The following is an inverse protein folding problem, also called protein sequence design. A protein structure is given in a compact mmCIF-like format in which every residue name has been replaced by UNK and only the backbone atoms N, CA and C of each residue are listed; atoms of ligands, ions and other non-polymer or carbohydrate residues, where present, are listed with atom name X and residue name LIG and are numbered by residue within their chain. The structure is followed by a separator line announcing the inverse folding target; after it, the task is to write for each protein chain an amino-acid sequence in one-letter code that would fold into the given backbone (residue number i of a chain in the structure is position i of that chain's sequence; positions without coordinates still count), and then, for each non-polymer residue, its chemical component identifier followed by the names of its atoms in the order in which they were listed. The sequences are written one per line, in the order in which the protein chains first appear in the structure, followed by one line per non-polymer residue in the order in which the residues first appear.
data_IF_982053997720
#
_entry.id   IF_982053997720
#
_cell.length_a   1.000
_cell.length_b   1.000
_cell.length_c   1.000
_cell.angle_alpha   90.00
_cell.angle_beta   90.00
_cell.angle_gamma   90.00
#
_symmetry.space_group_name_H-M   'P 1'
#
loop_
_entity.id
_entity.type
_entity.pdbx_description
1 polymer ?
#
# COMPACT_ATOMS: atom_id res chain seq x y z
N UNK A 1 -4.52 -10.98 1.43
CA UNK A 1 -4.41 -11.81 2.56
C UNK A 1 -2.59 -11.98 2.25
N UNK A 2 -2.08 -12.00 1.21
CA UNK A 2 -0.04 -11.98 0.66
C UNK A 2 0.49 -10.09 1.00
N UNK A 3 -1.12 -9.54 0.47
CA UNK A 3 -0.32 -7.72 0.82
C UNK A 3 -0.61 -7.63 2.55
N UNK A 4 -0.98 -7.95 3.17
CA UNK A 4 -0.44 -8.23 4.48
C UNK A 4 0.65 -8.45 5.26
N UNK A 5 0.64 -9.69 4.75
CA UNK A 5 1.89 -10.21 4.96
C UNK A 5 3.59 -10.10 4.70
N UNK A 6 3.45 -9.41 3.48
CA UNK A 6 4.60 -8.65 2.97
C UNK A 6 4.57 -7.12 3.16
N UNK A 7 3.00 -6.29 3.53
CA UNK A 7 3.18 -5.55 4.48
C UNK A 7 3.69 -5.63 5.85
N UNK A 8 3.16 -6.77 7.22
CA UNK A 8 4.12 -6.42 8.48
C UNK A 8 5.26 -7.08 8.30
N UNK A 9 5.39 -7.68 7.01
CA UNK A 9 7.19 -8.33 7.10
C UNK A 9 7.68 -7.49 6.75
N UNK A 10 7.59 -6.22 5.85
CA UNK A 10 8.67 -4.86 5.34
C UNK A 10 9.09 -4.11 6.66
N UNK A 11 7.94 -3.98 7.78
CA UNK A 11 7.55 -3.42 8.89
C UNK A 11 8.56 -3.70 10.49
N UNK A 12 9.23 -5.36 10.14
CA UNK A 12 9.88 -6.18 11.11
C UNK A 12 11.27 -5.72 11.14
N UNK A 13 11.18 -5.28 12.54
CA UNK A 13 12.95 -4.53 13.41
C UNK A 13 14.00 -5.86 12.73
N UNK A 14 14.56 -5.45 12.06
CA UNK A 14 15.89 -6.55 12.01
C UNK A 14 16.15 -6.81 10.36
N UNK A 15 15.54 -6.48 9.57
CA UNK A 15 15.27 -6.69 7.51
C UNK A 15 16.17 -5.18 7.37
N UNK A 16 17.31 -5.57 6.65
CA UNK A 16 17.68 -4.45 5.94
C UNK A 16 17.02 -4.49 4.51
N UNK A 17 16.29 -5.44 3.86
CA UNK A 17 15.68 -5.33 3.13
C UNK A 17 13.87 -4.88 2.58
N UNK A 18 13.95 -4.27 3.98
CA UNK A 18 12.54 -3.50 4.12
C UNK A 18 11.78 -2.65 2.89
N UNK A 19 12.59 -2.37 2.05
CA UNK A 19 11.68 -1.98 0.80
C UNK A 19 11.79 -2.75 -0.32
N UNK A 20 12.75 -3.94 -0.64
CA UNK A 20 11.95 -4.72 -1.75
C UNK A 20 10.78 -5.62 -1.02
N UNK A 21 10.36 -5.96 -0.22
CA UNK A 21 9.46 -6.16 0.66
C UNK A 21 7.71 -5.10 0.44
N UNK A 22 8.17 -4.30 1.12
CA UNK A 22 6.60 -3.03 0.36
C UNK A 22 6.72 -3.90 -1.23
N UNK A 23 7.70 -3.37 -1.73
CA UNK A 23 7.75 -3.32 -3.79
C UNK A 23 7.27 -4.43 -3.85
N UNK A 24 7.16 -5.79 -3.17
CA UNK A 24 6.38 -6.64 -3.55
C UNK A 24 4.97 -6.94 -2.72
N UNK A 25 4.78 -5.99 -1.77
CA UNK A 25 3.10 -5.96 -1.26
C UNK A 25 2.73 -5.08 -2.68
N UNK A 26 3.06 -4.58 -2.78
CA UNK A 26 2.45 -3.36 -4.22
C UNK A 26 1.82 -4.45 -5.29
N UNK A 27 2.88 -5.14 -5.86
CA UNK A 27 2.60 -6.53 -6.70
C UNK A 27 2.19 -7.26 -6.56
N UNK A 28 1.58 -7.69 -5.06
CA UNK A 28 0.81 -8.68 -4.39
C UNK A 28 -0.75 -7.55 -4.55
N UNK A 29 -0.40 -6.22 -4.41
CA UNK A 29 -2.13 -5.52 -4.42
C UNK A 29 -2.24 -5.56 -5.71
N UNK A 30 -1.83 -5.46 -6.68
CA UNK A 30 -1.76 -5.54 -8.32
C UNK A 30 -2.72 -6.89 -8.58
N UNK A 31 -2.21 -7.87 -8.07
CA UNK A 31 -2.85 -9.52 -7.95
C UNK A 31 -4.23 -9.17 -7.27
N UNK A 32 -4.45 -8.66 -5.88
CA UNK A 32 -5.64 -8.72 -5.71
C UNK A 32 -6.20 -7.31 -6.39
N UNK A 33 -5.95 -6.47 -6.75
CA UNK A 33 -6.95 -5.81 -7.52
C UNK A 33 -7.28 -6.63 -9.00
N UNK A 34 -6.34 -7.09 -9.91
CA UNK A 34 -7.41 -8.30 -10.77
C UNK A 34 -8.26 -8.67 -10.36
N UNK A 35 -7.90 -9.35 -9.08
CA UNK A 35 -8.80 -10.81 -8.29
C UNK A 35 -9.88 -10.28 -8.00
N UNK A 36 -9.97 -9.14 -6.74
CA UNK A 36 -11.23 -9.26 -6.57
C UNK A 36 -11.42 -7.28 -6.31
N UNK A 37 -12.77 -7.06 -6.30
CA UNK A 37 -12.87 -5.70 -5.95
C UNK A 37 -12.91 -5.14 -4.78
N UNK A 38 -12.69 -5.95 -4.06
CA UNK A 38 -12.73 -5.63 -2.38
C UNK A 38 -11.13 -5.02 -2.71
N UNK A 39 -10.30 -4.56 -3.36
CA UNK A 39 -8.96 -3.91 -3.08
C UNK A 39 -8.98 -2.81 -2.34
N UNK A 40 -9.93 -1.51 -2.30
CA UNK A 40 -10.48 -0.60 -1.72
C UNK A 40 -10.05 -0.73 -0.53
N UNK A 41 -10.83 -1.68 0.22
CA UNK A 41 -10.29 -1.75 1.66
C UNK A 41 -8.88 -2.43 2.17
N UNK A 42 -8.20 -2.92 1.33
CA UNK A 42 -6.69 -3.33 1.54
C UNK A 42 -5.98 -1.82 1.49
N UNK A 43 -6.23 -1.18 0.44
CA UNK A 43 -5.59 0.11 0.30
C UNK A 43 -5.34 1.27 1.60
N UNK A 44 -7.40 0.99 2.09
CA UNK A 44 -7.36 1.77 2.91
C UNK A 44 -6.97 1.59 4.31
N UNK A 45 -7.23 0.20 4.97
CA UNK A 45 -6.30 -0.41 5.99
C UNK A 45 -4.84 -0.40 6.05
N UNK A 46 -4.20 -0.82 4.70
CA UNK A 46 -2.54 -0.59 4.90
C UNK A 46 -2.16 1.40 5.39
N UNK A 47 -2.96 1.84 4.55
CA UNK A 47 -2.94 3.28 4.92
C UNK A 47 -3.29 3.70 6.13
N UNK A 48 -3.86 2.95 6.61
CA UNK A 48 -4.52 3.99 8.35
C UNK A 48 -3.72 3.20 9.02
N UNK A 49 -2.96 2.22 8.72
CA UNK A 49 -1.90 1.52 9.60
C UNK A 49 -0.79 2.37 9.44
N UNK A 50 -0.23 2.74 8.16
CA UNK A 50 0.91 3.86 8.17
C UNK A 50 0.17 5.11 9.09
N UNK A 51 -0.39 5.63 8.56
CA UNK A 51 -1.26 6.92 9.45
C UNK A 51 -0.66 6.59 11.01
N UNK A 52 -1.54 5.75 11.48
CA UNK A 52 -1.32 5.31 13.24
C UNK A 52 0.37 5.39 13.43
N UNK A 53 0.99 4.55 12.35
CA UNK A 53 2.28 4.61 12.90
C UNK A 53 2.72 6.17 13.14
N UNK A 54 2.47 6.84 12.25
CA UNK A 54 3.10 8.09 12.17
C UNK A 54 2.29 8.95 13.71
N UNK A 55 0.91 9.07 13.80
CA UNK A 55 0.37 9.54 14.97
C UNK A 55 1.05 8.92 16.32
N UNK A 56 1.15 7.87 16.27
CA UNK A 56 2.02 7.08 17.91
C UNK A 56 3.15 7.42 17.57
N UNK A 57 3.69 7.96 17.16
CA UNK A 57 5.22 8.65 16.72
C UNK A 57 6.20 7.27 16.41
N UNK A 58 6.27 6.38 16.12
CA UNK A 58 6.40 5.48 15.62
C UNK A 58 6.86 5.36 14.14
N UNK A 59 7.27 6.46 13.95
CA UNK A 59 7.46 6.86 12.24
C UNK A 59 9.00 6.32 12.18
N UNK A 60 9.58 5.61 11.33
CA UNK A 60 10.87 5.13 10.79
C UNK A 60 11.11 5.20 9.00
N UNK A 61 12.06 5.34 8.49
CA UNK A 61 12.31 5.31 7.51
C UNK A 61 12.41 4.12 6.52
N UNK A 62 12.14 3.53 7.66
CA UNK A 62 12.13 1.67 6.64
C UNK A 62 10.38 1.78 6.68
N UNK A 63 9.57 1.98 7.36
CA UNK A 63 7.73 2.48 7.25
C UNK A 63 8.10 3.50 6.23
N UNK A 64 8.81 5.10 5.99
CA UNK A 64 8.23 5.82 4.67
C UNK A 64 8.98 5.26 3.72
N UNK A 65 9.86 4.81 3.27
CA UNK A 65 9.94 3.75 2.21
C UNK A 65 9.59 2.50 2.04
N UNK A 66 8.88 1.84 2.84
CA UNK A 66 8.02 0.60 2.20
C UNK A 66 6.66 1.57 1.94
N UNK A 67 6.51 1.54 2.57
CA UNK A 67 4.60 2.64 2.06
C UNK A 67 5.04 3.25 0.70
N UNK A 68 5.86 4.34 0.27
CA UNK A 68 6.10 5.17 -0.42
C UNK A 68 6.35 4.20 -2.02
N UNK A 69 6.60 2.34 -1.75
CA UNK A 69 7.19 1.94 -3.03
C UNK A 69 5.73 1.26 -3.14
N UNK A 70 5.18 0.81 -1.82
CA UNK A 70 3.95 0.40 -2.02
C UNK A 70 2.64 1.10 -2.69
N UNK A 71 3.18 2.20 -2.61
CA UNK A 71 2.02 2.94 -2.98
C UNK A 71 1.93 3.42 -4.62
N UNK A 72 3.52 3.84 -4.55
CA UNK A 72 3.95 4.08 -6.15
C UNK A 72 3.76 2.69 -7.06
N UNK A 73 4.11 2.05 -6.75
CA UNK A 73 4.24 0.71 -7.55
C UNK A 73 2.50 -0.18 -7.38
N UNK A 74 1.85 0.24 -6.65
CA UNK A 74 0.43 -0.71 -6.31
C UNK A 74 -0.75 0.55 -7.22
N UNK A 75 -0.27 1.75 -7.04
CA UNK A 75 -0.97 2.71 -7.96
C UNK A 75 -1.21 2.79 -9.67
N UNK A 76 0.47 2.45 -9.76
CA UNK A 76 0.93 2.67 -11.48
C UNK A 76 0.44 1.29 -12.09
N UNK A 77 0.15 0.27 -11.56
CA UNK A 77 -0.07 -1.28 -11.69
C UNK A 77 -1.43 -0.67 -11.82
N UNK A 78 -2.30 -0.41 -10.38
CA UNK A 78 -4.05 -0.56 -10.49
C UNK A 78 -4.23 0.32 -11.86
N UNK A 79 -3.75 1.68 -12.01
CA UNK A 79 -4.26 1.93 -13.46
C UNK A 79 -4.26 1.46 -14.29
N UNK A 80 -3.06 0.68 -14.54
CA UNK A 80 -3.34 -0.42 -16.04
C UNK A 80 -4.80 -1.86 -16.31
N UNK A 81 -5.24 -1.54 -14.90
CA UNK A 81 -6.37 -2.69 -14.53
C UNK A 81 -7.66 -1.71 -15.38
N UNK A 82 -8.06 -2.08 -16.78
CA UNK A 82 -9.45 -1.37 -17.26
C UNK A 82 -10.94 -1.31 -16.46
N UNK A 83 -10.74 -2.37 -15.75
CA UNK A 83 -11.58 -2.07 -14.92
C UNK A 83 -11.52 -0.94 -13.47
N UNK A 84 -10.97 -0.21 -13.01
CA UNK A 84 -10.22 0.20 -12.55
C UNK A 84 -10.01 1.64 -12.94
N UNK A 85 -9.09 2.33 -14.44
CA UNK A 85 -9.42 2.69 -15.02
C UNK A 85 -9.11 4.69 -14.33
N UNK A 86 -9.48 5.20 -14.37
CA UNK A 86 -9.01 6.83 -13.58
C UNK A 86 -10.37 6.97 -12.18
N UNK A 87 -10.94 5.85 -11.99
CA UNK A 87 -11.67 5.79 -10.62
C UNK A 87 -10.06 6.43 -9.45
N UNK A 88 -9.18 5.64 -9.18
CA UNK A 88 -8.53 6.38 -8.02
C UNK A 88 -7.68 7.82 -7.96
N UNK A 89 -8.41 8.50 -9.23
CA UNK A 89 -8.24 9.92 -9.37
C UNK A 89 -9.67 10.89 -9.18
N UNK A 90 -10.63 10.29 -9.40
CA UNK A 90 -12.08 10.77 -9.09
C UNK A 90 -12.84 10.78 -8.47
N UNK A 91 -12.79 9.57 -7.38
CA UNK A 91 -13.57 9.61 -6.46
C UNK A 91 -12.94 9.73 -5.05
N UNK A 92 -13.56 10.63 -4.26
CA UNK A 92 -13.41 11.14 -3.39
C UNK A 92 -12.65 10.04 -1.85
N UNK A 93 -13.44 8.78 -2.22
CA UNK A 93 -13.24 7.85 -1.38
C UNK A 93 -11.36 7.03 -1.59
N UNK A 94 -10.99 7.27 -2.46
CA UNK A 94 -9.68 6.41 -2.12
C UNK A 94 -8.61 8.16 -2.03
N UNK A 95 -8.99 9.18 -1.89
CA UNK A 95 -8.14 10.58 -0.82
C UNK A 95 -7.29 10.67 0.28
N UNK A 96 -7.75 9.61 1.49
CA UNK A 96 -7.58 9.55 2.28
C UNK A 96 -5.90 9.13 2.68
N UNK A 97 -5.35 7.98 1.82
CA UNK A 97 -4.03 8.08 1.64
C UNK A 97 -3.50 8.83 1.06
N UNK A 98 -3.74 9.75 0.08
CA UNK A 98 -2.89 10.51 -0.11
C UNK A 98 -2.87 11.66 0.09
N UNK A 99 -2.74 12.26 1.50
CA UNK A 99 -2.81 13.08 2.58
C UNK A 99 -1.77 13.01 3.88
N UNK A 100 -1.14 11.77 4.08
CA UNK A 100 -0.28 11.16 4.89
C UNK A 100 1.49 11.56 3.84
#
# INVERSE_FOLDING_TARGET
SLVFLLWIRSLRSGDGNSWMFGALAGVAYFYMVAAWGGYVFVLNLVGLHAAALVLVGRFSTKVYRSYSLFYVIGTALAVQVPVVGWAPLKSLEQMAPALV
#
